data_IF_981398682173
#
_entry.id   IF_981398682173
#
_cell.length_a   1.000
_cell.length_b   1.000
_cell.length_c   1.000
_cell.angle_alpha   90.00
_cell.angle_beta   90.00
_cell.angle_gamma   90.00
#
_symmetry.space_group_name_H-M   'P 1'
#
loop_
_entity.id
_entity.type
_entity.pdbx_description
1 polymer ?
#
# COMPACT_ATOMS: atom_id res chain seq x y z
N UNK A 1 54.35 -4.29 -12.25
CA UNK A 1 53.09 -4.03 -12.37
C UNK A 1 51.78 -4.81 -12.82
N UNK A 2 52.55 -5.34 -14.42
CA UNK A 2 51.11 -6.19 -15.57
C UNK A 2 51.01 -7.35 -14.03
N UNK A 3 51.30 -7.80 -13.27
CA UNK A 3 50.84 -9.08 -12.30
C UNK A 3 49.86 -8.84 -11.46
N UNK A 4 49.99 -6.93 -10.84
CA UNK A 4 48.57 -6.76 -10.30
C UNK A 4 47.43 -6.12 -10.88
N UNK A 5 48.08 -6.29 -12.03
CA UNK A 5 46.84 -5.52 -13.14
C UNK A 5 46.05 -6.74 -13.13
N UNK A 6 46.73 -7.78 -13.47
CA UNK A 6 45.89 -9.38 -13.88
C UNK A 6 45.42 -9.45 -12.62
N UNK A 7 45.60 -9.13 -11.25
CA UNK A 7 44.97 -9.72 -9.77
C UNK A 7 43.76 -8.95 -9.53
N UNK A 8 43.79 -7.71 -10.29
CA UNK A 8 42.54 -6.86 -9.96
C UNK A 8 41.65 -7.19 -11.24
N UNK A 9 41.95 -7.43 -12.38
CA UNK A 9 41.18 -8.13 -13.17
C UNK A 9 40.68 -9.02 -12.88
N UNK A 10 40.74 -10.00 -12.19
CA UNK A 10 40.19 -11.24 -11.90
C UNK A 10 39.21 -11.06 -10.84
N UNK A 11 39.74 -10.61 -10.07
CA UNK A 11 38.51 -9.87 -8.78
C UNK A 11 37.20 -9.02 -9.50
N UNK A 12 37.38 -8.39 -10.53
CA UNK A 12 35.91 -7.67 -10.99
C UNK A 12 35.57 -8.78 -11.79
N UNK A 13 35.73 -9.59 -12.49
CA UNK A 13 34.84 -10.75 -13.24
C UNK A 13 34.43 -11.79 -12.69
N UNK A 14 34.85 -11.91 -11.19
CA UNK A 14 33.85 -12.62 -10.13
C UNK A 14 32.71 -12.15 -9.51
N UNK A 15 32.80 -10.75 -9.28
CA UNK A 15 31.38 -9.86 -9.29
C UNK A 15 30.67 -9.81 -9.80
N UNK A 16 30.68 -10.52 -11.19
CA UNK A 16 29.29 -10.02 -12.71
C UNK A 16 28.67 -11.36 -12.55
N UNK A 17 28.49 -12.30 -10.91
CA UNK A 17 27.80 -13.38 -11.01
C UNK A 17 26.00 -13.15 -11.23
N UNK A 18 25.43 -13.79 -11.86
CA UNK A 18 24.69 -13.76 -12.05
C UNK A 18 23.18 -12.66 -11.66
N UNK A 19 23.29 -11.55 -12.31
CA UNK A 19 21.66 -11.08 -12.30
C UNK A 19 21.05 -12.04 -13.08
N UNK A 20 20.36 -13.40 -12.03
CA UNK A 20 19.37 -13.89 -12.56
C UNK A 20 17.96 -13.41 -12.53
N UNK A 21 17.20 -12.95 -14.02
CA UNK A 21 15.82 -12.70 -13.51
C UNK A 21 15.47 -13.37 -12.33
N UNK A 22 15.03 -12.80 -11.37
CA UNK A 22 13.72 -13.26 -10.64
C UNK A 22 12.87 -13.13 -11.01
N UNK A 23 12.01 -13.73 -12.42
CA UNK A 23 10.77 -14.19 -12.94
C UNK A 23 9.71 -14.16 -11.60
N UNK A 24 8.93 -13.09 -11.09
CA UNK A 24 8.30 -12.85 -10.03
C UNK A 24 7.16 -14.07 -10.60
N UNK A 25 7.06 -15.65 -10.78
CA UNK A 25 5.97 -16.16 -10.84
C UNK A 25 5.11 -15.76 -9.86
N UNK A 26 3.81 -15.52 -10.47
CA UNK A 26 2.74 -14.60 -9.93
C UNK A 26 1.90 -15.78 -9.09
N UNK A 27 2.73 -16.66 -8.46
CA UNK A 27 1.71 -18.06 -7.56
C UNK A 27 0.75 -17.12 -7.07
N UNK A 28 -0.27 -17.01 -7.72
CA UNK A 28 -1.57 -16.88 -7.33
C UNK A 28 -2.14 -17.95 -5.80
N UNK A 29 -1.29 -18.25 -4.92
CA UNK A 29 -1.52 -19.01 -4.07
C UNK A 29 -2.44 -17.96 -3.03
N UNK A 30 -3.71 -18.11 -2.66
CA UNK A 30 -4.58 -17.48 -1.57
C UNK A 30 -4.09 -18.15 -0.28
N UNK A 31 -3.39 -17.52 -0.21
CA UNK A 31 -2.46 -18.23 1.40
C UNK A 31 -3.51 -17.22 2.75
N UNK A 32 -4.39 -17.94 3.44
CA UNK A 32 -5.44 -17.75 4.08
C UNK A 32 -4.47 -17.28 5.26
N UNK A 33 -3.62 -16.08 5.24
CA UNK A 33 -2.88 -15.04 6.39
C UNK A 33 -4.24 -15.02 7.09
N UNK A 34 -3.98 -15.56 8.31
CA UNK A 34 -4.59 -15.65 9.79
C UNK A 34 -3.76 -14.58 10.83
N UNK A 35 -3.68 -13.19 11.23
CA UNK A 35 -3.22 -12.72 11.82
C UNK A 35 -3.24 -12.95 13.28
N UNK A 36 -2.37 -12.66 14.29
CA UNK A 36 -2.49 -12.63 15.91
C UNK A 36 -3.24 -11.47 16.47
N UNK A 37 -3.67 -11.85 17.35
CA UNK A 37 -3.95 -10.15 18.34
C UNK A 37 -3.41 -9.49 18.20
N UNK A 38 -2.09 -9.70 18.90
CA UNK A 38 -1.32 -8.30 18.84
C UNK A 38 -1.36 -7.55 17.64
N UNK A 39 -0.71 -8.11 16.49
CA UNK A 39 -0.40 -7.73 15.04
C UNK A 39 -2.28 -6.86 14.58
N UNK A 40 -3.37 -7.73 15.42
CA UNK A 40 -4.63 -6.87 15.04
C UNK A 40 -4.55 -5.81 15.58
N UNK A 41 -4.09 -5.44 17.23
CA UNK A 41 -4.04 -4.50 17.86
C UNK A 41 -2.95 -3.40 16.71
N UNK A 42 -2.10 -3.31 16.67
CA UNK A 42 -1.33 -3.01 15.69
C UNK A 42 -1.76 -1.85 14.95
N UNK A 43 -2.21 -3.43 13.75
CA UNK A 43 -3.17 -2.41 12.40
C UNK A 43 -4.40 -1.64 12.91
N UNK A 44 -5.47 -2.18 14.52
CA UNK A 44 -6.53 -1.08 14.55
C UNK A 44 -5.67 0.39 15.44
N UNK A 45 -4.46 0.48 15.57
CA UNK A 45 -4.19 1.34 15.98
C UNK A 45 -3.81 2.68 14.94
N UNK A 46 -2.95 1.97 13.89
CA UNK A 46 -2.56 2.63 12.72
C UNK A 46 -4.21 3.34 12.05
N UNK A 47 -4.96 2.37 12.18
CA UNK A 47 -6.50 2.48 11.16
C UNK A 47 -6.87 3.59 12.01
N UNK A 48 -7.12 3.68 13.16
CA UNK A 48 -7.45 4.78 13.96
C UNK A 48 -6.82 6.00 14.07
N UNK A 49 -5.75 6.28 14.00
CA UNK A 49 -4.64 7.06 13.43
C UNK A 49 -5.55 7.40 11.95
N UNK A 50 -5.05 6.87 11.12
CA UNK A 50 -5.75 7.43 9.24
C UNK A 50 -7.15 7.87 9.46
N UNK A 51 -7.85 7.21 9.98
CA UNK A 51 -9.25 7.21 10.25
C UNK A 51 -9.37 8.89 10.78
N UNK A 52 -8.38 9.17 11.87
CA UNK A 52 -8.85 10.28 12.56
C UNK A 52 -8.29 11.58 11.78
N UNK A 53 -6.94 11.57 11.21
CA UNK A 53 -5.82 12.46 10.16
C UNK A 53 -7.54 12.80 9.10
N UNK A 54 -7.71 11.71 8.44
CA UNK A 54 -9.24 11.46 7.28
C UNK A 54 -10.12 12.58 7.84
N UNK A 55 -10.88 12.17 8.73
CA UNK A 55 -12.03 13.52 9.24
C UNK A 55 -11.55 14.59 9.47
N UNK A 56 -10.47 14.98 10.24
CA UNK A 56 -10.00 16.64 9.94
C UNK A 56 -9.84 17.32 8.65
N UNK A 57 -9.42 16.23 7.34
CA UNK A 57 -8.51 16.61 6.07
C UNK A 57 -10.54 16.34 5.44
N UNK A 58 -11.23 15.76 5.86
CA UNK A 58 -12.45 16.34 5.13
C UNK A 58 -13.04 17.84 5.42
N UNK A 59 -12.95 17.69 6.94
CA UNK A 59 -13.53 19.33 7.57
C UNK A 59 -12.63 20.10 7.07
N UNK A 60 -11.36 19.92 6.68
CA UNK A 60 -10.56 21.17 6.10
C UNK A 60 -11.29 21.82 4.36
N UNK A 61 -11.21 19.93 3.74
CA UNK A 61 -11.82 20.49 2.60
C UNK A 61 -13.23 21.13 2.54
N UNK A 62 -13.96 21.16 3.52
CA UNK A 62 -15.56 21.87 3.57
C UNK A 62 -15.08 23.14 3.93
N UNK A 63 -13.87 23.45 4.77
CA UNK A 63 -14.10 24.62 5.42
C UNK A 63 -13.44 25.44 3.28
N UNK A 64 -12.10 24.77 3.48
CA UNK A 64 -11.95 25.57 2.15
C UNK A 64 -12.51 25.32 0.89
N UNK A 65 -14.18 25.19 0.69
CA UNK A 65 -15.30 25.31 -0.50
C UNK A 65 -14.68 23.90 -1.48
N UNK A 66 -14.09 23.33 -1.03
CA UNK A 66 -13.76 22.16 -1.98
C UNK A 66 -14.98 21.05 -1.65
N UNK A 67 -15.58 20.72 -0.83
CA UNK A 67 -16.60 20.13 -0.44
C UNK A 67 -18.07 21.02 -0.02
N UNK A 68 -18.87 20.58 -0.28
CA UNK A 68 -19.70 21.31 0.31
C UNK A 68 -20.14 20.71 1.62
N UNK A 69 -21.13 21.62 2.67
CA UNK A 69 -21.38 20.56 3.92
C UNK A 69 -21.74 19.59 3.94
N UNK A 70 -22.94 19.21 2.71
CA UNK A 70 -23.48 17.86 2.59
C UNK A 70 -22.60 16.46 1.98
N UNK A 71 -21.81 17.01 1.18
CA UNK A 71 -20.76 16.04 0.38
C UNK A 71 -20.08 15.81 1.69
N UNK A 72 -19.59 16.64 2.22
CA UNK A 72 -18.36 16.58 3.55
C UNK A 72 -18.97 15.44 4.46
N UNK A 73 -20.21 15.22 5.69
CA UNK A 73 -20.97 14.64 5.97
C UNK A 73 -21.40 13.53 5.27
N UNK A 74 -21.53 13.09 3.83
CA UNK A 74 -22.01 11.68 3.37
C UNK A 74 -20.20 10.95 3.24
N UNK A 75 -18.96 11.86 2.96
CA UNK A 75 -17.93 11.21 2.99
C UNK A 75 -17.54 10.71 4.42
N UNK A 76 -18.05 11.28 5.50
CA UNK A 76 -17.49 11.27 6.93
C UNK A 76 -18.95 9.72 7.25
N UNK A 77 -19.46 9.93 6.81
CA UNK A 77 -20.34 8.19 7.14
C UNK A 77 -19.94 7.13 6.48
N UNK A 78 -19.38 7.43 4.99
CA UNK A 78 -19.24 6.59 3.86
C UNK A 78 -17.74 6.33 4.98
N UNK A 79 -16.53 6.52 4.83
CA UNK A 79 -16.11 6.25 5.94
C UNK A 79 -15.87 5.62 7.46
N UNK A 80 -16.84 6.29 7.92
CA UNK A 80 -17.23 5.76 9.90
C UNK A 80 -17.81 4.24 8.95
N UNK A 81 -18.55 3.98 8.41
CA UNK A 81 -19.18 2.50 7.33
C UNK A 81 -17.84 1.40 7.53
N UNK A 82 -17.04 1.98 6.44
CA UNK A 82 -16.18 1.52 6.20
C UNK A 82 -15.11 0.58 7.36
N UNK A 83 -14.79 1.98 8.13
CA UNK A 83 -13.84 1.91 9.35
C UNK A 83 -14.51 0.47 10.06
N UNK A 84 -15.81 0.26 10.44
CA UNK A 84 -16.51 -0.30 10.99
C UNK A 84 -16.41 -1.72 10.69
N UNK A 85 -16.75 -2.13 8.62
CA UNK A 85 -16.47 -3.30 7.90
C UNK A 85 -15.10 -3.35 8.55
N UNK A 86 -13.43 -2.74 8.62
CA UNK A 86 -12.28 -3.36 8.66
C UNK A 86 -12.16 -3.43 10.06
N UNK A 87 -12.94 -3.11 11.12
CA UNK A 87 -12.71 -3.80 12.90
C UNK A 87 -13.51 -4.83 12.22
N UNK A 88 -14.96 -5.21 11.93
CA UNK A 88 -15.32 -6.61 11.87
C UNK A 88 -14.25 -7.68 11.29
N UNK A 89 -13.71 -7.44 10.18
CA UNK A 89 -12.98 -8.48 9.19
C UNK A 89 -11.70 -8.60 9.76
N UNK A 90 -11.18 -8.12 11.27
CA UNK A 90 -9.90 -7.89 11.72
C UNK A 90 -8.91 -7.32 10.87
N UNK A 91 -9.01 -6.18 10.12
CA UNK A 91 -8.28 -5.86 9.53
C UNK A 91 -7.81 -6.27 8.29
N UNK A 92 -8.31 -6.92 7.70
CA UNK A 92 -7.84 -7.37 6.45
C UNK A 92 -8.53 -6.86 5.40
N UNK A 93 -7.66 -6.00 4.43
CA UNK A 93 -8.03 -5.26 3.87
C UNK A 93 -7.97 -6.45 2.18
N UNK A 94 -9.14 -6.39 1.51
CA UNK A 94 -9.51 -7.12 0.24
C UNK A 94 -8.94 -6.15 -0.90
N UNK A 95 -7.82 -6.58 -1.20
CA UNK A 95 -7.78 -6.32 -2.55
C UNK A 95 -8.34 -6.84 -3.75
N UNK A 96 -8.94 -6.44 -3.91
CA UNK A 96 -9.47 -6.54 -5.26
C UNK A 96 -8.70 -6.05 -6.74
N UNK A 97 -8.56 -6.59 -7.45
CA UNK A 97 -7.80 -5.92 -8.93
C UNK A 97 -8.76 -5.08 -9.31
N UNK A 98 -7.89 -4.21 -9.54
CA UNK A 98 -9.24 -3.28 -10.06
C UNK A 98 -8.75 -3.30 -11.88
N UNK A 99 -9.77 -3.96 -12.15
CA UNK A 99 -9.49 -3.37 -13.47
C UNK A 99 -9.85 -2.32 -14.73
N UNK A 100 -8.51 -1.69 -14.65
CA UNK A 100 -8.61 -0.16 -15.03
C UNK A 100 -9.04 0.02 -16.16
N UNK A 101 -10.18 0.47 -16.11
CA UNK A 101 -10.51 1.43 -17.91
C UNK A 101 -9.06 2.61 -17.62
N UNK A 102 -8.15 2.26 -18.93
CA UNK A 102 -7.57 3.33 -19.64
C UNK A 102 -8.30 4.38 -19.56
N UNK A 103 -7.76 5.64 -18.25
CA UNK A 103 -8.17 6.63 -18.52
C UNK A 103 -7.50 7.57 -19.84
N UNK A 104 -8.29 7.73 -20.76
CA UNK A 104 -7.60 8.54 -21.96
C UNK A 104 -7.78 10.04 -21.58
N UNK A 105 -6.20 10.21 -21.21
CA UNK A 105 -5.83 11.52 -20.80
C UNK A 105 -5.94 12.76 -22.29
N UNK A 106 -6.82 13.54 -22.54
CA UNK A 106 -6.96 13.98 -23.98
C UNK A 106 -6.83 15.46 -23.27
N UNK A 107 -5.62 15.82 -23.65
CA UNK A 107 -4.77 17.31 -23.06
C UNK A 107 -5.40 18.39 -23.98
#
# INVERSE_FOLDING_TARGET
MKKIIYSIMAVCVLSLGVCGSVEAVGQNTEQKVNLTAEQKAELGKLHDQMFATKKELVKKYVEYGVFSKEQGDKVLAMMEEKHKKLKENGYMMRWHPHHGKKLDMKE
#
